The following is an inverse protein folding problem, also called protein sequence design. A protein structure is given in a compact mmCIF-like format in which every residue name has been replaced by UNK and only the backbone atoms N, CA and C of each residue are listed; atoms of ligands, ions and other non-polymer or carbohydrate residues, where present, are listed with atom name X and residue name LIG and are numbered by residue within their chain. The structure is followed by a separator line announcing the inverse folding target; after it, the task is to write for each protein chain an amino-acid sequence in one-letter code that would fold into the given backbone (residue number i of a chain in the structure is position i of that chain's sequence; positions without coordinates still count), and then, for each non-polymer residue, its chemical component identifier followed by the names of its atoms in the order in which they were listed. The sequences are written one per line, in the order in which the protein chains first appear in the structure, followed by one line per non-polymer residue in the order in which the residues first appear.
data_IF_808558615771
#
_entry.id   IF_808558615771
#
_cell.length_a   1.000
_cell.length_b   1.000
_cell.length_c   1.000
_cell.angle_alpha   90.00
_cell.angle_beta   90.00
_cell.angle_gamma   90.00
#
_symmetry.space_group_name_H-M   'P 1'
#
loop_
_entity.id
_entity.type
_entity.pdbx_description
1 polymer ?
#
# COMPACT_ATOMS: atom_id res chain seq x y z
N UNK A 1 -17.28 -16.21 35.76
CA UNK A 1 -15.79 -15.67 34.96
C UNK A 1 -16.32 -14.66 34.30
N UNK A 2 -15.54 -13.80 33.53
CA UNK A 2 -15.76 -13.06 32.19
C UNK A 2 -15.67 -13.84 31.03
N UNK A 3 -15.79 -13.53 29.73
CA UNK A 3 -16.12 -13.79 28.97
C UNK A 3 -14.68 -14.19 28.27
N UNK A 4 -13.58 -13.20 28.74
CA UNK A 4 -12.28 -12.90 28.56
C UNK A 4 -11.60 -14.20 28.97
N UNK A 5 -11.82 -14.38 30.69
CA UNK A 5 -11.21 -15.49 31.59
C UNK A 5 -11.99 -16.87 31.34
N UNK A 6 -13.17 -17.00 30.28
CA UNK A 6 -13.07 -18.56 29.76
C UNK A 6 -12.62 -18.70 28.71
N UNK A 7 -12.47 -17.56 27.47
CA UNK A 7 -11.53 -18.09 26.66
C UNK A 7 -9.77 -18.10 26.79
N UNK A 8 -9.56 -17.33 27.74
CA UNK A 8 -8.44 -17.35 28.38
C UNK A 8 -8.31 -18.95 28.82
N UNK A 9 -9.09 -19.63 29.38
CA UNK A 9 -8.68 -20.83 30.01
C UNK A 9 -9.08 -21.88 29.07
N UNK A 10 -9.32 -21.76 27.87
CA UNK A 10 -10.13 -22.23 26.94
C UNK A 10 -8.80 -22.37 25.91
N UNK A 11 -7.88 -22.01 26.00
CA UNK A 11 -6.82 -21.38 24.87
C UNK A 11 -5.07 -21.10 25.24
N UNK A 12 -5.34 -21.02 26.95
CA UNK A 12 -3.60 -20.82 27.05
C UNK A 12 -2.58 -21.93 27.15
N UNK A 13 -3.18 -22.99 27.02
CA UNK A 13 -2.41 -23.98 27.00
C UNK A 13 -1.50 -23.61 25.46
N UNK A 14 -2.11 -23.73 24.37
CA UNK A 14 -2.06 -23.26 23.06
C UNK A 14 -1.19 -22.56 22.93
N UNK A 15 -1.26 -21.25 23.19
CA UNK A 15 -0.90 -19.87 23.54
C UNK A 15 0.77 -20.28 24.55
N UNK A 16 1.16 -20.99 25.83
CA UNK A 16 1.97 -21.42 25.85
C UNK A 16 3.17 -22.41 25.42
N UNK A 17 2.42 -23.35 24.66
CA UNK A 17 3.45 -24.50 23.99
C UNK A 17 3.77 -23.48 22.77
N UNK A 18 3.30 -22.88 22.15
CA UNK A 18 3.55 -21.94 20.65
C UNK A 18 4.34 -20.66 21.62
N UNK A 19 4.65 -20.78 22.97
CA UNK A 19 5.47 -18.90 22.98
C UNK A 19 6.95 -20.22 23.25
N UNK A 20 6.97 -21.31 23.68
CA UNK A 20 7.89 -22.69 24.38
C UNK A 20 8.49 -22.88 23.10
N UNK A 21 7.68 -22.87 21.84
CA UNK A 21 8.30 -23.79 20.59
C UNK A 21 8.86 -22.38 20.05
N UNK A 22 7.65 -21.40 20.17
CA UNK A 22 8.80 -20.06 19.25
C UNK A 22 10.14 -19.86 20.19
N UNK A 23 10.43 -19.93 21.33
CA UNK A 23 11.30 -19.06 21.83
C UNK A 23 11.48 -17.99 22.64
N UNK A 24 10.04 -17.41 22.78
CA UNK A 24 9.34 -16.21 23.32
C UNK A 24 9.18 -16.12 24.77
N UNK A 25 9.13 -15.36 25.70
CA UNK A 25 8.54 -15.39 27.05
C UNK A 25 7.17 -15.81 27.27
N UNK A 26 6.82 -16.94 27.50
CA UNK A 26 4.72 -16.91 28.26
C UNK A 26 4.07 -15.81 28.31
N UNK A 27 4.84 -14.83 29.31
CA UNK A 27 3.63 -13.63 30.00
C UNK A 27 3.66 -12.93 28.18
N UNK A 28 4.65 -12.29 27.59
CA UNK A 28 4.26 -11.43 26.60
C UNK A 28 3.57 -11.74 25.71
N UNK A 29 3.51 -13.62 25.27
CA UNK A 29 2.59 -14.39 24.43
C UNK A 29 1.12 -13.83 24.75
N UNK A 30 1.21 -14.11 26.30
CA UNK A 30 -0.27 -14.23 26.67
C UNK A 30 -0.68 -12.55 26.41
N UNK A 31 -0.13 -11.20 26.47
CA UNK A 31 -0.32 -9.56 26.80
C UNK A 31 -0.73 -10.01 25.14
N UNK A 32 0.21 -9.98 24.32
CA UNK A 32 -0.55 -9.82 22.83
C UNK A 32 -1.50 -10.46 22.53
N UNK A 33 -1.53 -12.28 22.51
CA UNK A 33 -2.88 -12.49 22.38
C UNK A 33 -3.95 -11.78 23.00
N UNK A 34 -3.53 -11.47 24.15
CA UNK A 34 -4.91 -10.94 24.98
C UNK A 34 -5.46 -9.48 24.18
N UNK A 35 -4.24 -8.58 23.77
CA UNK A 35 -4.51 -7.55 23.48
C UNK A 35 -5.02 -7.37 21.69
N UNK A 36 -4.39 -8.77 21.04
CA UNK A 36 -5.11 -8.56 19.76
C UNK A 36 -6.50 -9.09 19.94
N UNK A 37 -6.89 -9.78 20.19
CA UNK A 37 -8.16 -11.01 20.16
C UNK A 37 -8.82 -11.12 21.47
N UNK A 38 -8.20 -10.46 22.60
CA UNK A 38 -8.91 -11.07 23.69
C UNK A 38 -9.04 -12.76 23.96
N UNK A 39 -8.39 -13.15 23.84
CA UNK A 39 -7.54 -14.72 23.31
C UNK A 39 -9.06 -15.63 22.39
N UNK A 40 -9.30 -15.01 21.78
CA UNK A 40 -10.45 -15.31 20.60
C UNK A 40 -10.11 -15.87 19.44
N UNK A 41 -9.57 -17.00 18.97
CA UNK A 41 -9.00 -17.38 17.69
C UNK A 41 -10.01 -17.39 16.66
N UNK A 42 -11.47 -16.71 17.25
CA UNK A 42 -12.60 -16.47 15.95
C UNK A 42 -12.98 -14.81 15.97
N UNK A 43 -11.60 -13.77 16.26
CA UNK A 43 -11.69 -12.72 16.66
C UNK A 43 -11.61 -11.81 15.27
N UNK A 44 -12.50 -10.97 15.00
CA UNK A 44 -12.70 -10.38 13.20
C UNK A 44 -12.59 -8.64 13.73
N UNK A 45 -12.31 -8.18 12.94
CA UNK A 45 -12.55 -6.84 12.84
C UNK A 45 -14.19 -5.98 12.03
N UNK A 46 -14.99 -6.69 12.87
CA UNK A 46 -16.27 -6.21 12.52
C UNK A 46 -16.92 -4.88 13.27
N UNK A 47 -17.49 -4.08 12.24
CA UNK A 47 -18.06 -2.78 12.58
C UNK A 47 -19.30 -2.82 13.14
N UNK A 48 -19.55 -2.37 14.24
CA UNK A 48 -21.39 -2.55 14.84
C UNK A 48 -22.02 -1.92 13.98
N UNK A 49 -23.71 -1.92 13.82
CA UNK A 49 -24.47 -2.12 13.23
C UNK A 49 -24.37 -0.13 12.90
N UNK A 50 -23.95 0.64 13.87
CA UNK A 50 -23.94 1.90 13.32
C UNK A 50 -23.14 2.57 12.11
N UNK A 51 -22.27 1.62 12.02
CA UNK A 51 -21.04 1.46 11.04
C UNK A 51 -20.53 0.35 9.93
N UNK A 52 -22.07 -0.75 10.02
CA UNK A 52 -21.96 -1.26 9.07
C UNK A 52 -21.63 -1.34 7.53
N UNK A 53 -21.51 -0.21 7.13
CA UNK A 53 -20.95 0.28 5.90
C UNK A 53 -19.10 0.21 5.74
N UNK A 54 -18.23 -0.05 6.86
CA UNK A 54 -17.25 -0.32 6.77
C UNK A 54 -16.59 -1.68 6.40
N UNK A 55 -17.93 -2.65 6.43
CA UNK A 55 -17.97 -3.86 6.86
C UNK A 55 -17.89 -4.63 4.95
N UNK A 56 -16.42 -4.24 4.41
CA UNK A 56 -16.54 -4.04 2.94
C UNK A 56 -15.96 -5.96 2.70
N UNK A 57 -14.90 -5.86 3.44
CA UNK A 57 -14.57 -7.58 2.95
C UNK A 57 -14.72 -8.46 2.87
N UNK A 58 -14.90 -9.61 2.66
CA UNK A 58 -15.82 -11.33 3.03
C UNK A 58 -14.13 -11.86 2.90
N UNK A 59 -15.03 -12.97 4.60
CA UNK A 59 -13.47 -13.17 4.46
C UNK A 59 -13.85 -14.95 4.54
N UNK A 60 -12.68 -15.85 4.54
CA UNK A 60 -12.57 -17.35 4.11
C UNK A 60 -13.98 -17.90 4.52
N UNK A 61 -14.72 -17.36 5.01
CA UNK A 61 -16.08 -18.34 5.41
C UNK A 61 -17.16 -17.63 4.76
N UNK A 62 -17.11 -16.33 4.40
CA UNK A 62 -18.35 -15.46 3.78
C UNK A 62 -18.54 -14.18 4.30
N UNK A 63 -18.31 -14.55 6.27
CA UNK A 63 -18.43 -13.50 6.90
C UNK A 63 -17.81 -11.90 6.49
N UNK A 64 -18.77 -10.61 5.99
CA UNK A 64 -18.28 -9.64 6.07
C UNK A 64 -17.75 -8.71 7.68
N UNK A 65 -16.34 -8.20 6.65
CA UNK A 65 -15.68 -7.47 8.32
C UNK A 65 -14.99 -6.57 7.63
N UNK A 66 -14.59 -5.59 8.25
CA UNK A 66 -14.07 -4.25 7.54
C UNK A 66 -12.33 -4.17 7.46
N UNK A 67 -12.07 -6.03 6.98
CA UNK A 67 -10.33 -5.88 6.22
C UNK A 67 -10.42 -7.98 7.16
N UNK A 68 -9.20 -8.64 6.34
CA UNK A 68 -9.05 -10.06 6.42
C UNK A 68 -8.50 -10.49 8.10
N UNK A 69 -8.33 -9.43 8.79
CA UNK A 69 -7.94 -9.90 10.07
C UNK A 69 -8.29 -10.65 10.77
N UNK A 70 -8.17 -11.65 11.48
CA UNK A 70 -8.50 -13.11 11.60
C UNK A 70 -7.82 -13.52 12.89
N UNK A 71 -8.24 -14.02 14.03
CA UNK A 71 -7.79 -14.68 14.71
C UNK A 71 -6.43 -14.37 16.20
N UNK A 72 -6.30 -15.13 16.89
CA UNK A 72 -5.58 -14.33 17.99
C UNK A 72 -4.24 -13.17 17.62
N UNK A 73 -3.60 -12.98 16.43
CA UNK A 73 -2.82 -12.33 15.92
C UNK A 73 -3.37 -11.26 15.50
N UNK A 74 -4.88 -11.38 14.79
CA UNK A 74 -5.16 -10.64 13.73
C UNK A 74 -5.07 -10.24 12.65
N UNK A 75 -3.98 -11.08 11.74
CA UNK A 75 -3.26 -11.37 10.60
C UNK A 75 -4.08 -11.03 9.67
N UNK A 76 -3.74 -10.52 8.75
CA UNK A 76 -4.51 -9.76 7.18
C UNK A 76 -3.31 -11.46 6.43
N UNK A 77 -4.62 -11.53 5.61
CA UNK A 77 -4.24 -12.77 4.20
C UNK A 77 -2.77 -12.81 3.67
N UNK A 78 -1.89 -12.12 3.53
CA UNK A 78 -0.68 -11.61 2.72
C UNK A 78 -0.11 -12.32 4.11
N UNK A 79 0.01 -11.49 5.18
CA UNK A 79 0.78 -11.53 6.37
C UNK A 79 0.61 -12.75 7.11
N UNK A 80 -0.85 -13.37 7.27
CA UNK A 80 -0.99 -15.08 7.32
C UNK A 80 0.10 -15.71 6.62
N UNK A 81 -0.39 -15.92 5.14
CA UNK A 81 0.82 -16.48 4.01
C UNK A 81 1.89 -16.32 4.36
N UNK A 82 2.46 -15.35 4.29
CA UNK A 82 3.79 -15.26 4.61
C UNK A 82 4.69 -16.19 5.63
N UNK A 83 3.88 -15.76 7.01
CA UNK A 83 4.04 -16.36 8.21
C UNK A 83 3.64 -17.73 8.08
N UNK A 84 2.93 -18.37 7.50
CA UNK A 84 2.88 -19.81 7.34
C UNK A 84 3.67 -20.38 5.95
N UNK A 85 4.31 -19.96 5.45
CA UNK A 85 5.34 -20.01 4.08
C UNK A 85 6.49 -20.06 5.03
N UNK A 86 6.96 -19.29 5.83
CA UNK A 86 8.41 -19.05 7.01
C UNK A 86 8.54 -20.10 8.13
N UNK A 87 7.12 -20.62 8.77
CA UNK A 87 7.14 -21.28 10.02
C UNK A 87 6.18 -22.41 10.11
N UNK A 88 5.12 -22.75 8.66
CA UNK A 88 4.07 -23.39 8.66
C UNK A 88 5.22 -24.99 8.67
N UNK A 89 6.14 -25.41 8.93
CA UNK A 89 6.63 -26.21 8.89
C UNK A 89 6.69 -26.95 10.36
N UNK A 90 7.07 -25.61 10.97
CA UNK A 90 7.45 -26.09 12.15
C UNK A 90 6.41 -26.34 13.21
N UNK A 91 5.48 -25.67 12.89
CA UNK A 91 4.03 -26.24 13.49
C UNK A 91 2.69 -27.33 12.22
N UNK A 92 3.64 -27.55 12.06
CA UNK A 92 2.92 -29.22 10.96
C UNK A 92 2.26 -28.72 10.13
N UNK A 93 2.43 -28.05 9.21
CA UNK A 93 1.84 -27.88 7.78
C UNK A 93 2.90 -28.16 6.80
N UNK A 94 2.60 -29.27 6.41
CA UNK A 94 3.69 -29.62 5.08
C UNK A 94 4.10 -29.46 3.72
N UNK A 95 5.32 -29.00 4.05
CA UNK A 95 5.60 -27.98 2.77
C UNK A 95 4.73 -26.53 2.54
N UNK A 96 5.09 -26.06 3.67
CA UNK A 96 4.65 -24.77 3.28
C UNK A 96 4.89 -23.45 2.75
N UNK A 97 5.71 -23.72 2.32
CA UNK A 97 6.29 -22.95 1.73
C UNK A 97 6.00 -23.10 0.31
N UNK A 98 5.79 -24.59 -0.54
CA UNK A 98 5.01 -24.51 -1.68
C UNK A 98 3.26 -24.22 -1.68
N UNK A 99 2.67 -23.78 -0.74
CA UNK A 99 1.21 -23.73 -0.95
C UNK A 99 0.83 -22.45 -1.61
N UNK A 100 -0.20 -22.63 -2.00
CA UNK A 100 -0.91 -21.22 -2.31
C UNK A 100 -0.87 -20.35 -1.54
N UNK A 101 -1.71 -19.16 -1.87
CA UNK A 101 -2.35 -18.30 -0.91
C UNK A 101 -3.99 -18.90 -0.54
N UNK A 102 -4.40 -19.21 -1.61
CA UNK A 102 -5.91 -19.72 -0.91
C UNK A 102 -5.78 -20.99 -0.37
N UNK A 103 -4.83 -21.99 -0.19
CA UNK A 103 -4.68 -23.05 0.34
C UNK A 103 -4.46 -22.62 1.76
N UNK A 104 -3.45 -21.91 1.59
CA UNK A 104 -3.61 -21.00 3.46
C UNK A 104 -4.23 -20.21 3.85
N UNK A 105 -5.40 -19.64 3.08
CA UNK A 105 -6.45 -18.65 4.31
C UNK A 105 -7.69 -20.04 3.40
N UNK A 106 -7.18 -20.95 3.53
CA UNK A 106 -8.69 -22.13 3.95
C UNK A 106 -9.06 -21.77 5.03
N UNK A 107 -10.52 -22.11 5.42
CA UNK A 107 -11.13 -22.06 6.74
C UNK A 107 -10.16 -23.58 7.52
N UNK A 108 -9.36 -24.60 6.92
CA UNK A 108 -9.20 -25.92 7.94
C UNK A 108 -7.75 -25.16 8.90
N UNK A 109 -7.26 -23.92 7.94
CA UNK A 109 -5.50 -23.60 8.37
C UNK A 109 -6.17 -22.29 9.36
N UNK A 110 -7.00 -21.29 8.81
CA UNK A 110 -7.01 -19.95 9.19
C UNK A 110 -8.53 -20.41 10.76
N UNK A 111 -9.11 -21.46 10.70
CA UNK A 111 -9.41 -21.75 12.47
C UNK A 111 -8.31 -22.99 12.93
N UNK A 112 -7.20 -23.15 12.52
CA UNK A 112 -6.76 -23.96 13.30
C UNK A 112 -5.76 -22.83 14.26
N UNK A 113 -6.46 -23.10 15.76
CA UNK A 113 -6.28 -22.34 17.10
C UNK A 113 -4.58 -22.61 17.33
N UNK A 114 -3.80 -23.59 17.27
CA UNK A 114 -2.52 -24.39 17.26
C UNK A 114 -1.49 -23.31 15.99
N UNK A 115 -1.83 -23.25 14.74
CA UNK A 115 -1.23 -22.35 14.36
C UNK A 115 -0.82 -21.27 14.10
N UNK A 116 -2.64 -20.68 14.58
CA UNK A 116 -2.19 -19.39 14.90
C UNK A 116 -1.49 -18.88 15.89
N UNK A 117 -1.96 -19.80 17.31
CA UNK A 117 -0.86 -19.17 18.17
C UNK A 117 0.84 -19.51 17.78
N UNK A 118 1.55 -20.60 17.14
CA UNK A 118 2.44 -20.31 16.82
C UNK A 118 2.80 -19.15 15.70
N UNK A 119 2.06 -19.00 14.46
CA UNK A 119 2.17 -17.47 14.10
C UNK A 119 2.18 -16.48 14.36
N UNK A 120 1.36 -16.17 15.60
CA UNK A 120 1.34 -15.29 16.84
C UNK A 120 2.98 -15.32 17.10
N UNK A 121 3.35 -16.15 17.82
CA UNK A 121 4.61 -16.39 18.44
C UNK A 121 6.20 -15.84 17.56
N UNK A 122 6.11 -16.71 16.35
CA UNK A 122 7.19 -16.16 15.62
C UNK A 122 6.92 -14.92 15.17
N UNK A 123 5.59 -13.96 15.27
CA UNK A 123 5.75 -12.83 14.61
C UNK A 123 6.19 -11.70 15.74
N UNK A 124 5.58 -12.30 17.01
CA UNK A 124 5.90 -11.48 18.19
C UNK A 124 7.40 -12.02 18.63
N UNK A 125 8.18 -13.01 18.32
CA UNK A 125 9.65 -13.24 18.05
C UNK A 125 10.27 -12.08 17.60
N UNK A 126 9.81 -11.97 16.25
CA UNK A 126 10.27 -11.25 15.07
C UNK A 126 10.47 -9.58 15.78
N UNK A 127 9.49 -9.24 16.13
CA UNK A 127 9.08 -7.66 16.93
C UNK A 127 9.84 -7.59 18.15
N UNK A 128 10.24 -8.58 18.67
CA UNK A 128 11.18 -8.40 19.97
C UNK A 128 12.22 -8.00 19.98
N UNK A 129 12.80 -9.19 18.59
CA UNK A 129 13.95 -8.61 18.72
C UNK A 129 14.56 -7.54 17.45
N UNK A 130 13.64 -6.96 17.08
CA UNK A 130 13.36 -5.48 16.14
C UNK A 130 13.16 -4.85 17.69
N UNK A 131 12.26 -4.65 18.27
CA UNK A 131 12.53 -3.89 19.62
C UNK A 131 13.17 -3.67 20.37
N UNK A 132 14.23 -4.69 20.65
CA UNK A 132 15.22 -4.63 21.32
C UNK A 132 16.25 -4.11 20.75
N UNK A 133 16.32 -3.75 19.26
CA UNK A 133 17.79 -2.56 18.84
C UNK A 133 17.21 -1.52 18.52
N UNK A 134 15.57 -1.16 18.16
CA UNK A 134 15.23 0.01 18.23
C UNK A 134 15.01 0.91 19.27
N UNK A 135 14.41 0.29 19.94
CA UNK A 135 13.52 0.78 21.05
C UNK A 135 13.88 1.44 22.20
N UNK A 136 12.60 1.59 22.69
CA UNK A 136 13.30 1.83 24.33
C UNK A 136 13.17 0.76 25.53
N UNK A 137 13.03 0.92 26.83
CA UNK A 137 13.36 -0.43 27.70
C UNK A 137 12.22 -1.54 27.82
N UNK A 138 10.95 -0.99 27.73
CA UNK A 138 10.31 -1.99 27.75
C UNK A 138 9.60 -3.21 26.39
N UNK A 139 9.70 -3.66 26.80
CA UNK A 139 10.06 -4.95 25.88
C UNK A 139 8.21 -5.16 24.69
N UNK A 140 7.28 -4.76 25.81
CA UNK A 140 5.50 -5.08 26.04
C UNK A 140 5.49 -3.92 25.28
N UNK A 141 6.27 -2.60 25.44
CA UNK A 141 5.52 -1.43 24.35
C UNK A 141 6.33 -1.72 23.09
N UNK A 142 7.26 -2.10 22.83
CA UNK A 142 8.42 -1.94 21.89
C UNK A 142 7.76 -3.15 20.79
N UNK A 143 7.03 -4.44 21.51
CA UNK A 143 5.96 -5.59 20.45
C UNK A 143 5.03 -5.00 20.07
N UNK A 144 4.57 -4.39 20.91
CA UNK A 144 2.88 -3.21 20.85
C UNK A 144 3.13 -1.90 19.70
N UNK A 145 4.20 -1.43 19.59
CA UNK A 145 4.25 -0.81 18.59
C UNK A 145 4.52 -1.47 17.10
N UNK A 146 5.46 -2.23 17.06
CA UNK A 146 5.83 -2.55 15.71
C UNK A 146 4.34 -3.65 15.47
N UNK A 147 3.87 -4.47 16.30
CA UNK A 147 2.39 -5.41 15.54
C UNK A 147 1.76 -4.10 15.80
N UNK A 148 1.08 -3.00 16.05
CA UNK A 148 0.22 -2.40 15.90
C UNK A 148 0.38 -1.00 14.34
N UNK A 149 1.99 -0.68 14.56
CA UNK A 149 2.02 -0.01 13.56
C UNK A 149 2.14 -0.32 12.61
N UNK A 150 2.55 -1.76 12.34
CA UNK A 150 3.66 -2.95 11.02
C UNK A 150 4.81 -2.41 11.34
N UNK A 151 5.50 -3.06 11.16
CA UNK A 151 7.25 -3.21 11.06
C UNK A 151 7.45 -1.68 10.29
N UNK A 152 6.71 -0.98 9.27
CA UNK A 152 7.61 0.15 9.00
C UNK A 152 7.28 1.34 10.13
N UNK A 153 6.06 1.42 10.29
CA UNK A 153 5.48 2.62 11.31
C UNK A 153 5.79 2.00 12.50
N UNK A 154 6.04 1.24 13.25
CA UNK A 154 6.70 0.96 14.15
C UNK A 154 7.92 0.88 14.20
N UNK A 155 9.00 0.74 13.42
CA UNK A 155 10.74 1.37 13.01
C UNK A 155 10.58 2.70 13.22
N UNK A 156 9.44 3.39 12.81
CA UNK A 156 9.82 4.96 12.35
C UNK A 156 9.76 5.27 13.87
N UNK A 157 8.53 4.82 14.45
CA UNK A 157 7.96 5.41 16.42
C UNK A 157 8.77 5.02 17.24
N UNK A 158 9.68 3.92 16.74
CA UNK A 158 10.83 3.61 17.77
C UNK A 158 12.00 3.99 17.51
N UNK A 159 12.32 4.27 16.30
CA UNK A 159 13.26 5.56 16.10
C UNK A 159 13.23 6.88 16.87
N UNK A 160 12.10 7.67 16.16
CA UNK A 160 11.82 8.58 16.77
C UNK A 160 11.87 8.89 18.59
N UNK A 161 11.41 7.81 18.91
CA UNK A 161 11.31 7.30 20.67
C UNK A 161 13.34 7.53 21.16
N UNK A 162 13.46 6.76 20.25
CA UNK A 162 15.25 6.90 20.53
C UNK A 162 15.65 8.44 20.28
N UNK A 163 15.48 9.20 19.26
CA UNK A 163 15.84 9.93 18.91
C UNK A 163 15.58 11.28 19.73
N UNK A 164 14.51 11.10 19.82
CA UNK A 164 13.37 12.51 20.73
C UNK A 164 12.91 12.40 21.15
N UNK A 165 12.87 11.59 22.93
CA UNK A 165 11.46 10.87 23.19
C UNK A 165 10.49 11.93 23.95
N UNK A 166 10.67 13.60 23.73
CA UNK A 166 9.92 14.72 23.79
C UNK A 166 9.23 14.88 22.50
N UNK A 167 9.15 14.54 21.58
CA UNK A 167 8.82 15.28 20.24
C UNK A 167 7.25 14.50 20.00
N UNK A 168 6.69 15.72 19.35
CA UNK A 168 4.86 15.24 19.55
C UNK A 168 4.65 13.95 18.26
N UNK A 169 3.44 13.32 18.76
CA UNK A 169 3.62 12.17 18.18
C UNK A 169 3.49 12.47 16.44
N UNK A 170 2.50 13.55 15.81
CA UNK A 170 1.51 13.83 14.97
C UNK A 170 3.05 14.57 14.28
N UNK A 171 4.77 14.73 14.61
CA UNK A 171 5.55 14.78 13.74
C UNK A 171 5.77 13.40 13.13
N UNK A 172 5.59 12.19 13.84
CA UNK A 172 6.26 10.93 13.84
C UNK A 172 5.08 10.40 12.74
N UNK A 173 4.13 10.11 13.49
CA UNK A 173 2.72 9.21 12.80
C UNK A 173 1.94 9.89 11.92
N UNK A 174 1.88 9.92 10.96
CA UNK A 174 0.83 10.50 9.98
C UNK A 174 -1.11 10.59 10.54
N UNK A 175 -1.29 11.80 10.43
CA UNK A 175 -3.02 12.11 10.90
C UNK A 175 -3.98 10.81 10.57
N UNK A 176 -4.05 10.57 9.64
CA UNK A 176 -4.86 8.97 9.56
C UNK A 176 -4.57 7.89 10.61
N UNK A 177 -3.07 7.41 10.80
CA UNK A 177 -2.77 6.95 11.90
C UNK A 177 -3.35 7.20 13.14
N UNK A 178 -3.39 8.00 13.72
CA UNK A 178 -3.42 9.37 14.89
C UNK A 178 -4.59 9.28 15.11
N UNK A 179 -5.78 9.27 13.93
CA UNK A 179 -7.53 9.44 14.08
C UNK A 179 -8.06 8.29 14.31
N UNK A 180 -7.31 6.92 13.58
CA UNK A 180 -7.75 5.53 13.73
C UNK A 180 -7.46 5.19 15.11
N UNK A 181 -6.41 5.67 15.98
CA UNK A 181 -6.36 5.22 17.21
C UNK A 181 -6.07 6.27 18.42
N UNK A 182 -7.18 6.73 18.47
CA UNK A 182 -7.13 8.01 19.61
C UNK A 182 -6.95 7.33 21.11
N UNK A 183 -7.19 6.22 21.38
CA UNK A 183 -6.74 5.84 22.50
C UNK A 183 -5.17 5.63 23.13
N UNK A 184 -4.46 5.76 21.66
CA UNK A 184 -2.72 5.96 21.54
C UNK A 184 -2.07 6.93 21.87
N UNK A 185 -2.80 7.67 21.18
CA UNK A 185 -2.21 9.04 20.20
C UNK A 185 -2.73 10.31 21.15
N UNK A 186 -4.25 10.28 21.21
CA UNK A 186 -5.08 11.43 21.14
C UNK A 186 -5.28 12.26 20.13
N UNK A 187 -5.13 13.42 20.57
CA UNK A 187 -5.17 14.06 18.89
C UNK A 187 -3.58 14.41 18.05
N UNK A 188 -2.56 13.83 18.48
CA UNK A 188 -1.12 13.52 18.54
C UNK A 188 -0.65 14.84 18.75
N UNK A 189 -0.50 15.20 19.97
CA UNK A 189 0.01 16.41 20.37
C UNK A 189 0.99 15.71 21.63
N UNK A 190 0.37 14.50 22.02
CA UNK A 190 1.21 14.06 23.37
C UNK A 190 2.98 13.54 22.17
N UNK A 191 3.87 13.01 23.42
CA UNK A 191 4.79 12.65 23.28
C UNK A 191 4.98 11.81 22.70
N UNK A 192 6.27 10.94 22.01
CA UNK A 192 6.53 9.89 21.34
C UNK A 192 6.62 9.15 23.00
N UNK A 193 7.15 9.46 24.13
CA UNK A 193 7.13 8.82 25.18
C UNK A 193 5.91 8.26 26.23
N UNK A 194 5.26 9.05 25.77
CA UNK A 194 3.64 9.46 26.97
C UNK A 194 3.02 8.09 25.80
N UNK A 195 2.74 8.53 24.78
CA UNK A 195 2.31 7.01 23.58
C UNK A 195 2.55 5.87 24.01
N UNK A 196 4.49 5.81 23.79
CA UNK A 196 5.22 4.34 23.92
C UNK A 196 4.71 4.03 26.04
N UNK A 197 4.71 4.59 26.61
CA UNK A 197 4.40 4.26 27.78
C UNK A 197 2.89 3.92 27.91
N UNK A 198 1.55 4.77 26.91
CA UNK A 198 0.86 4.34 27.11
C UNK A 198 0.46 2.66 26.56
N UNK A 199 1.46 2.36 25.34
CA UNK A 199 1.66 1.14 25.05
C UNK A 199 1.70 -0.14 25.76
N UNK A 200 2.87 -0.01 26.70
CA UNK A 200 2.77 -0.54 27.51
C UNK A 200 2.21 -0.97 29.03
N UNK A 201 1.08 0.22 28.94
CA UNK A 201 0.59 0.21 30.11
C UNK A 201 -1.02 -0.80 29.50
N UNK A 202 -1.37 -0.53 28.42
CA UNK A 202 -2.30 -1.21 27.73
C UNK A 202 -2.05 -2.63 27.69
N UNK A 203 -0.58 -3.37 27.48
CA UNK A 203 -0.03 -4.95 27.41
C UNK A 203 -0.66 -4.77 28.88
N UNK A 204 -0.21 -4.42 29.39
CA UNK A 204 -0.36 -4.65 31.45
C UNK A 204 -1.29 -4.97 31.65
N UNK A 205 -3.09 -4.57 31.35
CA UNK A 205 -4.11 -5.06 31.47
C UNK A 205 -4.33 -6.46 31.27
N UNK A 206 -3.37 -7.20 30.49
CA UNK A 206 -3.16 -8.58 31.00
C UNK A 206 -1.89 -9.11 31.25
N UNK A 207 -1.70 -8.58 32.46
CA UNK A 207 -0.84 -8.85 33.29
C UNK A 207 -1.18 -9.81 34.49
N UNK A 208 -2.25 -10.40 34.64
CA UNK A 208 -2.81 -11.05 35.27
C UNK A 208 -2.73 -12.99 34.61
N UNK A 209 -2.80 -12.53 33.33
CA UNK A 209 -2.90 -14.17 32.38
C UNK A 209 -1.52 -14.47 32.27
N UNK A 210 -0.61 -12.90 32.13
CA UNK A 210 0.91 -13.38 31.90
C UNK A 210 1.92 -14.08 33.09
N UNK A 211 1.07 -13.63 34.36
CA UNK A 211 1.72 -14.59 35.70
C UNK A 211 1.24 -15.63 35.96
N UNK A 212 0.26 -15.51 35.48
CA UNK A 212 -0.73 -17.69 35.08
C UNK A 212 0.30 -18.24 34.58
N UNK A 213 1.19 -18.07 33.22
CA UNK A 213 1.93 -18.63 32.45
C UNK A 213 3.29 -19.35 32.54
N UNK A 214 4.12 -17.85 33.90
CA UNK A 214 4.81 -17.37 34.43
C UNK A 214 5.00 -18.32 35.59
N UNK A 215 3.96 -19.03 36.25
CA UNK A 215 3.98 -20.09 37.37
C UNK A 215 3.95 -21.61 36.49
N UNK A 216 4.04 -21.26 35.42
CA UNK A 216 4.16 -22.68 34.51
C UNK A 216 2.36 -23.39 34.29
N UNK A 217 2.00 -23.69 33.00
CA UNK A 217 0.68 -24.44 32.67
C UNK A 217 0.88 -25.68 32.84
N UNK A 218 0.79 -27.10 33.85
CA UNK A 218 0.58 -28.23 34.34
C UNK A 218 1.22 -28.52 32.81
N UNK A 219 2.02 -29.48 32.20
CA UNK A 219 2.04 -30.20 31.17
C UNK A 219 0.91 -31.55 31.01
N UNK A 220 0.22 -30.95 30.07
CA UNK A 220 -0.55 -32.27 29.43
C UNK A 220 0.73 -33.56 28.81
N UNK A 221 0.74 -34.21 29.41
CA UNK A 221 1.99 -35.46 28.77
C UNK A 221 1.98 -35.25 27.13
N UNK A 222 2.99 -34.56 26.74
CA UNK A 222 2.79 -33.90 25.45
C UNK A 222 3.89 -35.27 24.67
N UNK A 223 3.95 -36.38 24.33
CA UNK A 223 4.47 -37.38 24.04
C UNK A 223 3.91 -37.94 22.79
N UNK A 224 2.94 -37.45 22.05
CA UNK A 224 2.77 -37.55 20.80
C UNK A 224 2.80 -36.60 20.08
N UNK A 225 3.56 -36.81 18.70
CA UNK A 225 4.03 -35.92 17.16
C UNK A 225 2.64 -35.66 17.21
N UNK A 226 1.92 -34.45 16.65
CA UNK A 226 1.30 -33.67 16.31
C UNK A 226 0.85 -34.16 14.76
N UNK A 227 -0.43 -34.57 14.91
CA UNK A 227 -0.84 -35.34 13.72
C UNK A 227 -0.82 -33.36 12.55
N UNK A 228 0.11 -33.90 11.33
CA UNK A 228 -0.33 -32.64 10.22
C UNK A 228 -1.14 -32.47 10.21
N UNK A 229 -1.12 -30.95 10.12
CA UNK A 229 -2.48 -29.91 9.69
C UNK A 229 -3.32 -30.45 8.16
N UNK A 230 -4.09 -30.88 8.16
CA UNK A 230 -4.83 -31.15 6.78
C UNK A 230 -4.24 -30.04 6.03
N UNK A 231 -3.89 -29.92 4.95
CA UNK A 231 -4.28 -29.44 3.60
C UNK A 231 -4.92 -29.60 2.46
N UNK A 232 -5.97 -28.70 2.44
CA UNK A 232 -7.26 -28.62 1.34
C UNK A 232 -6.25 -29.11 0.13
N UNK A 233 -7.22 -29.66 -0.74
CA UNK A 233 -6.95 -29.82 -2.45
C UNK A 233 -6.83 -28.44 -2.83
N UNK A 234 -5.62 -28.80 -3.87
CA UNK A 234 -5.83 -27.32 -4.85
C UNK A 234 -7.07 -27.77 -5.56
N UNK A 235 -7.68 -26.26 -5.36
CA UNK A 235 -9.12 -26.21 -6.27
C UNK A 235 -8.45 -26.67 -8.20
N UNK A 236 -8.98 -27.53 -8.15
CA UNK A 236 -9.01 -27.53 -9.80
C UNK A 236 -9.60 -26.81 -10.57
N UNK A 237 -9.66 -25.48 -11.07
CA UNK A 237 -10.51 -24.47 -12.03
C UNK A 237 -10.09 -25.02 -13.08
N UNK A 238 -11.15 -25.60 -13.67
CA UNK A 238 -11.31 -24.93 -15.31
C UNK A 238 -11.06 -23.50 -15.68
N UNK A 239 -9.56 -23.56 -16.62
CA UNK A 239 -8.67 -22.39 -17.22
C UNK A 239 -10.06 -21.55 -17.86
N UNK A 240 -10.39 -20.11 -17.82
CA UNK A 240 -11.19 -19.52 -18.17
C UNK A 240 -9.98 -18.70 -19.16
N UNK A 241 -10.31 -17.71 -19.94
CA UNK A 241 -8.89 -17.45 -21.28
C UNK A 241 -8.06 -16.84 -20.62
N UNK A 242 -6.50 -17.07 -20.64
CA UNK A 242 -5.60 -16.11 -19.61
C UNK A 242 -5.84 -15.11 -19.79
N UNK A 243 -6.16 -13.85 -18.87
CA UNK A 243 -5.66 -13.00 -18.14
C UNK A 243 -4.66 -13.49 -16.96
N UNK A 244 -2.97 -12.90 -17.36
CA UNK A 244 -2.32 -13.03 -16.90
C UNK A 244 -2.46 -12.69 -15.09
N UNK A 245 -2.49 -13.23 -14.28
CA UNK A 245 -2.24 -13.44 -12.62
C UNK A 245 -0.36 -13.23 -12.61
N UNK A 246 0.10 -12.14 -11.98
CA UNK A 246 1.15 -12.47 -11.60
C UNK A 246 1.76 -13.76 -10.88
N UNK A 247 2.77 -13.69 -11.13
CA UNK A 247 3.22 -15.22 -10.56
C UNK A 247 4.26 -14.82 -9.25
N UNK A 248 4.28 -15.75 -8.22
CA UNK A 248 5.63 -15.83 -7.84
C UNK A 248 6.72 -14.99 -7.01
N UNK A 249 6.22 -15.08 -5.46
CA UNK A 249 7.12 -14.62 -4.28
C UNK A 249 8.79 -15.10 -4.68
N UNK A 250 9.20 -14.61 -6.04
CA UNK A 250 10.38 -14.65 -5.82
C UNK A 250 11.14 -13.43 -5.93
N UNK A 251 12.55 -13.08 -4.65
CA UNK A 251 13.07 -12.02 -4.68
C UNK A 251 13.71 -11.98 -6.29
N UNK A 252 13.12 -10.61 -6.63
CA UNK A 252 13.59 -10.36 -8.28
C UNK A 252 14.68 -9.68 -7.52
N UNK A 253 16.73 -9.29 -8.62
CA UNK A 253 17.46 -9.12 -8.48
C UNK A 253 17.87 -8.52 -9.66
N UNK A 254 19.32 -7.66 -9.44
CA UNK A 254 20.18 -7.55 -10.38
C UNK A 254 20.69 -9.12 -11.42
N UNK A 255 20.69 -9.53 -12.50
CA UNK A 255 20.46 -10.65 -13.44
C UNK A 255 19.49 -10.97 -13.78
N UNK A 256 18.17 -11.22 -13.18
CA UNK A 256 17.14 -11.97 -13.21
C UNK A 256 16.76 -11.56 -14.94
N UNK A 257 15.66 -11.91 -15.62
CA UNK A 257 15.13 -12.03 -16.42
C UNK A 257 13.54 -12.67 -16.67
N UNK A 258 12.73 -11.95 -17.80
CA UNK A 258 11.47 -12.60 -17.83
C UNK A 258 10.51 -11.72 -17.56
N UNK A 259 9.08 -12.12 -17.33
CA UNK A 259 8.33 -11.50 -17.30
C UNK A 259 7.75 -10.78 -15.72
N UNK A 260 8.32 -11.15 -14.79
CA UNK A 260 8.20 -10.96 -13.72
C UNK A 260 8.96 -10.09 -13.56
N UNK A 261 10.29 -9.71 -14.17
CA UNK A 261 11.16 -8.30 -14.23
C UNK A 261 10.62 -7.63 -15.25
N UNK A 262 9.99 -7.81 -15.82
CA UNK A 262 8.95 -6.69 -17.10
C UNK A 262 7.54 -6.02 -15.97
N UNK A 263 7.39 -6.77 -15.47
CA UNK A 263 6.24 -6.28 -14.50
C UNK A 263 6.75 -5.46 -13.43
N UNK A 264 7.83 -5.82 -12.40
CA UNK A 264 8.56 -4.77 -11.51
C UNK A 264 8.92 -3.54 -12.48
N UNK A 265 9.11 -3.68 -13.70
CA UNK A 265 9.92 -2.24 -14.10
C UNK A 265 8.80 -1.85 -14.71
N UNK A 266 7.61 -1.76 -15.23
CA UNK A 266 6.35 -1.30 -15.69
C UNK A 266 5.73 -0.67 -14.27
N UNK A 267 5.91 -1.54 -12.89
CA UNK A 267 4.99 -1.07 -11.81
C UNK A 267 5.73 0.37 -11.33
N UNK A 268 7.34 0.22 -11.55
CA UNK A 268 8.32 1.19 -10.90
C UNK A 268 8.13 2.48 -12.23
N UNK A 269 7.93 2.27 -13.69
CA UNK A 269 7.61 3.10 -14.43
C UNK A 269 6.71 3.89 -13.89
N UNK A 270 5.13 3.01 -14.06
CA UNK A 270 4.15 3.74 -14.07
C UNK A 270 4.04 4.64 -12.75
N UNK A 271 5.03 4.23 -11.68
CA UNK A 271 5.31 5.30 -10.41
C UNK A 271 5.96 6.10 -10.62
N UNK A 272 6.59 6.54 -11.62
CA UNK A 272 7.40 7.75 -12.32
C UNK A 272 9.13 7.59 -11.78
N UNK A 273 9.75 6.20 -11.27
CA UNK A 273 10.93 5.99 -11.08
C UNK A 273 11.64 6.13 -12.15
N UNK A 274 13.02 6.69 -12.44
CA UNK A 274 14.18 6.78 -13.52
C UNK A 274 15.02 5.71 -13.52
N UNK A 275 15.27 4.86 -14.14
CA UNK A 275 16.61 4.87 -14.61
C UNK A 275 18.06 5.33 -13.55
N UNK A 276 18.99 4.73 -13.22
CA UNK A 276 20.41 5.09 -12.61
C UNK A 276 20.84 5.82 -13.35
N UNK A 277 20.36 6.22 -14.69
CA UNK A 277 20.82 7.41 -15.79
C UNK A 277 20.21 8.02 -16.21
N UNK A 278 18.90 8.42 -15.10
CA UNK A 278 17.91 9.36 -15.37
C UNK A 278 16.87 9.45 -16.32
N UNK A 279 16.99 8.20 -16.97
CA UNK A 279 16.15 7.92 -18.00
C UNK A 279 14.77 7.92 -17.58
N UNK A 280 13.42 7.52 -18.42
CA UNK A 280 12.37 6.82 -18.06
C UNK A 280 13.02 5.42 -17.84
N UNK A 281 12.24 4.63 -17.05
CA UNK A 281 13.03 3.46 -16.95
C UNK A 281 12.25 2.41 -18.22
N UNK A 282 13.15 1.66 -18.83
CA UNK A 282 13.02 0.40 -19.77
C UNK A 282 12.01 -0.41 -19.62
N UNK A 283 10.73 -1.06 -20.18
CA UNK A 283 10.23 -2.58 -19.81
C UNK A 283 11.10 -3.16 -20.52
N UNK A 284 12.01 -3.60 -20.55
CA UNK A 284 12.36 -5.27 -21.67
C UNK A 284 12.53 -6.27 -20.76
N UNK A 285 11.98 -6.52 -19.59
CA UNK A 285 12.60 -7.74 -18.86
C UNK A 285 13.71 -8.22 -18.38
N UNK A 286 14.84 -7.41 -18.40
CA UNK A 286 16.16 -7.25 -17.68
C UNK A 286 16.13 -6.73 -16.64
N UNK A 287 17.15 -7.24 -15.98
CA UNK A 287 17.04 -7.12 -14.35
C UNK A 287 18.63 -6.27 -14.17
N UNK A 288 18.71 -5.11 -15.17
CA UNK A 288 19.85 -4.63 -15.48
C UNK A 288 20.20 -3.32 -14.14
N UNK A 289 21.30 -2.84 -14.51
CA UNK A 289 21.53 -1.20 -13.32
C UNK A 289 20.23 -0.42 -13.29
N UNK A 290 19.63 0.13 -14.67
CA UNK A 290 18.83 1.02 -14.32
C UNK A 290 17.43 0.40 -13.77
N UNK A 291 17.05 -0.63 -14.12
CA UNK A 291 16.01 -1.52 -13.09
C UNK A 291 16.65 -1.29 -11.16
N UNK A 292 17.79 -1.94 -11.34
CA UNK A 292 17.99 -1.51 -9.84
C UNK A 292 17.88 -0.32 -9.11
N UNK A 293 18.41 0.82 -9.51
CA UNK A 293 18.54 2.47 -9.84
C UNK A 293 17.44 2.99 -9.09
N UNK A 294 16.24 1.82 -10.18
CA UNK A 294 15.01 2.43 -10.27
C UNK A 294 14.24 1.87 -8.76
N UNK A 295 14.59 1.07 -8.81
CA UNK A 295 13.89 -0.05 -7.60
C UNK A 295 14.99 0.47 -5.94
N UNK A 296 15.72 0.89 -6.18
CA UNK A 296 16.71 2.04 -4.88
C UNK A 296 16.28 2.74 -4.62
N UNK A 297 16.13 3.75 -5.60
CA UNK A 297 14.86 5.28 -5.35
C UNK A 297 13.37 4.84 -4.87
N UNK A 298 13.01 3.85 -5.57
CA UNK A 298 11.53 3.33 -4.75
C UNK A 298 11.96 3.14 -3.38
N UNK A 299 12.77 2.09 -3.34
CA UNK A 299 12.52 1.90 -1.32
C UNK A 299 13.35 2.64 -0.96
N UNK A 300 14.06 3.72 -1.27
CA UNK A 300 14.61 4.91 -0.70
C UNK A 300 13.08 5.76 -0.12
N UNK A 301 12.77 6.47 -1.18
CA UNK A 301 11.19 7.32 -0.97
C UNK A 301 10.40 6.41 -0.51
N UNK A 302 10.25 5.15 -0.08
CA UNK A 302 9.47 4.43 0.78
C UNK A 302 10.02 3.58 1.91
N UNK A 303 11.17 4.06 2.13
CA UNK A 303 11.94 4.11 3.70
C UNK A 303 11.63 2.46 3.54
N UNK A 304 12.05 1.81 2.77
CA UNK A 304 12.48 0.47 2.90
C UNK A 304 13.99 0.13 2.87
N UNK A 305 14.53 -1.08 3.15
CA UNK A 305 16.05 -1.38 2.98
C UNK A 305 16.04 -1.46 1.37
N UNK A 306 17.32 -0.45 0.96
CA UNK A 306 17.50 0.09 -0.27
C UNK A 306 18.99 -0.85 -0.63
N UNK A 307 18.42 -2.45 -0.83
CA UNK A 307 19.19 -3.27 -1.14
C UNK A 307 19.40 -3.49 -2.51
N UNK A 308 18.16 -2.86 -3.31
CA UNK A 308 18.38 -3.24 -4.87
C UNK A 308 17.22 -4.57 -5.33
N UNK A 309 16.80 -5.09 -4.42
CA UNK A 309 16.13 -6.01 -4.35
C UNK A 309 14.81 -5.94 -3.78
N UNK A 310 13.90 -6.53 -5.41
CA UNK A 310 12.63 -6.68 -4.95
C UNK A 310 11.89 -7.71 -4.29
N UNK A 311 12.21 -7.81 -2.75
CA UNK A 311 11.99 -9.38 -1.44
C UNK A 311 10.74 -8.34 -1.23
N UNK A 312 9.38 -9.54 -0.40
CA UNK A 312 8.17 -9.11 -0.52
C UNK A 312 8.03 -8.08 0.15
N UNK A 313 8.92 -7.49 1.05
CA UNK A 313 8.34 -5.66 1.82
C UNK A 313 8.06 -4.94 0.35
N UNK A 314 9.53 -5.17 -0.66
CA UNK A 314 8.99 -3.83 -1.83
C UNK A 314 8.55 -4.39 -3.00
N UNK A 315 7.94 -5.46 -3.06
CA UNK A 315 6.68 -6.24 -4.15
C UNK A 315 5.33 -5.59 -3.63
N UNK A 316 5.40 -5.70 -1.58
CA UNK A 316 4.46 -5.20 -1.32
C UNK A 316 3.52 -3.51 -1.34
N UNK A 317 4.89 -2.95 -1.04
CA UNK A 317 4.90 -1.51 -0.99
C UNK A 317 4.60 -1.11 -2.67
N UNK A 318 5.14 -1.02 -3.92
CA UNK A 318 5.58 -1.40 -5.30
C UNK A 318 3.43 -1.34 -5.51
N UNK A 319 3.21 -2.69 -4.98
CA UNK A 319 1.50 -3.27 -5.61
C UNK A 319 0.67 -2.16 -4.54
N UNK A 320 1.17 -1.57 -3.63
CA UNK A 320 0.18 -0.81 -2.45
C UNK A 320 0.41 0.66 -3.18
N UNK A 321 1.42 1.40 -3.64
CA UNK A 321 1.51 2.14 -4.39
C UNK A 321 0.62 2.45 -6.05
N UNK A 322 1.34 1.20 -6.21
CA UNK A 322 0.27 0.75 -7.90
C UNK A 322 -1.34 0.94 -7.47
N UNK A 323 -2.03 0.47 -6.50
CA UNK A 323 -3.09 0.54 -6.38
C UNK A 323 -3.93 2.17 -6.06
N UNK A 324 -2.96 2.85 -5.01
CA UNK A 324 -3.31 3.91 -4.84
C UNK A 324 -2.93 5.02 -6.19
N UNK A 325 -1.76 4.59 -6.37
CA UNK A 325 -1.92 6.08 -8.02
C UNK A 325 -3.40 5.57 -8.84
N UNK A 326 -3.01 4.20 -8.81
CA UNK A 326 -4.49 3.93 -9.85
C UNK A 326 -6.12 4.17 -9.29
N UNK A 327 -5.89 4.06 -8.08
CA UNK A 327 -7.03 4.61 -6.93
C UNK A 327 -7.05 6.31 -7.55
N UNK A 328 -6.38 7.30 -7.02
CA UNK A 328 -5.95 8.48 -7.24
C UNK A 328 -6.24 8.68 -8.66
N UNK A 329 -5.66 8.30 -9.66
CA UNK A 329 -6.26 8.16 -11.31
C UNK A 329 -7.75 8.07 -11.75
N UNK A 330 -8.46 6.97 -10.72
CA UNK A 330 -9.89 6.84 -10.82
C UNK A 330 -10.76 7.99 -10.12
N UNK A 331 -10.05 8.55 -9.36
CA UNK A 331 -10.96 9.74 -8.21
C UNK A 331 -10.75 10.90 -9.34
N UNK A 332 -10.02 11.05 -10.13
CA UNK A 332 -9.42 12.51 -11.16
C UNK A 332 -10.36 12.39 -12.10
N UNK A 333 -11.74 13.55 -12.30
CA UNK A 333 -12.41 13.32 -13.49
C UNK A 333 -11.52 13.33 -14.97
N UNK A 334 -12.75 12.34 -15.58
CA UNK A 334 -11.58 12.06 -16.82
C UNK A 334 -12.27 13.50 -17.68
N UNK A 335 -11.30 14.07 -18.55
CA UNK A 335 -11.92 15.03 -19.78
C UNK A 335 -13.44 14.75 -20.09
N UNK A 336 -13.86 13.52 -20.13
CA UNK A 336 -15.49 13.32 -21.09
C UNK A 336 -16.29 13.48 -19.68
N UNK A 337 -15.53 13.53 -18.37
CA UNK A 337 -16.63 13.69 -17.19
C UNK A 337 -16.94 15.53 -16.80
N UNK A 338 -18.30 15.33 -16.27
CA UNK A 338 -18.61 16.95 -15.92
C UNK A 338 -17.61 17.34 -14.92
N UNK A 339 -17.20 16.89 -14.06
CA UNK A 339 -16.61 17.30 -12.97
C UNK A 339 -14.96 18.28 -13.42
N UNK A 340 -14.71 17.79 -14.79
CA UNK A 340 -13.23 17.88 -15.12
C UNK A 340 -13.21 19.58 -15.38
N UNK A 341 -12.44 20.50 -15.37
CA UNK A 341 -12.30 21.86 -15.54
C UNK A 341 -11.93 22.01 -17.26
N UNK A 342 -11.47 21.13 -17.85
CA UNK A 342 -11.46 21.42 -19.12
C UNK A 342 -12.63 20.12 -20.02
N UNK A 343 -13.86 20.12 -19.29
CA UNK A 343 -14.51 19.46 -19.89
C UNK A 343 -15.39 20.00 -21.27
N UNK A 344 -15.73 21.13 -20.64
CA UNK A 344 -15.97 21.79 -22.03
C UNK A 344 -14.84 22.16 -23.18
N UNK A 345 -13.79 22.00 -23.23
CA UNK A 345 -12.86 22.47 -24.31
C UNK A 345 -12.62 21.11 -25.04
N UNK A 346 -12.33 19.66 -24.09
CA UNK A 346 -13.06 18.18 -24.56
C UNK A 346 -14.39 18.13 -25.33
N UNK A 347 -15.44 18.07 -25.04
CA UNK A 347 -16.72 18.09 -25.58
C UNK A 347 -16.67 18.76 -26.99
N UNK A 348 -16.25 20.09 -27.09
CA UNK A 348 -15.84 20.68 -28.40
C UNK A 348 -14.74 20.00 -29.30
N UNK A 349 -13.99 19.33 -29.05
CA UNK A 349 -12.65 18.56 -29.37
C UNK A 349 -13.87 17.55 -29.97
N UNK A 350 -14.06 17.05 -28.96
CA UNK A 350 -15.44 15.51 -29.54
C UNK A 350 -16.27 15.55 -30.51
N UNK A 351 -17.11 16.60 -30.18
CA UNK A 351 -17.92 17.45 -31.83
C UNK A 351 -17.01 17.54 -32.97
N UNK A 352 -16.05 18.24 -32.57
CA UNK A 352 -15.46 18.50 -34.46
C UNK A 352 -14.65 17.17 -34.37
N UNK A 353 -14.43 16.15 -33.76
CA UNK A 353 -13.49 15.08 -34.68
C UNK A 353 -14.86 13.72 -35.14
N UNK A 354 -15.92 14.29 -34.27
CA UNK A 354 -16.70 13.69 -34.97
C UNK A 354 -17.44 14.01 -36.34
N UNK A 355 -17.44 15.08 -36.39
CA UNK A 355 -17.53 15.92 -37.77
C UNK A 355 -16.89 15.45 -39.19
N UNK A 356 -15.15 15.11 -38.56
CA UNK A 356 -14.63 14.81 -39.57
C UNK A 356 -14.68 13.33 -40.26
N UNK A 357 -15.61 12.62 -39.56
CA UNK A 357 -16.39 11.23 -40.36
C UNK A 357 -14.71 9.86 -40.29
N UNK A 358 -15.18 8.95 -40.64
CA UNK A 358 -14.26 7.93 -40.45
C UNK A 358 -14.19 6.46 -39.65
N UNK A 359 -13.92 5.48 -40.34
CA UNK A 359 -14.20 4.25 -39.19
C UNK A 359 -13.49 4.03 -38.02
N UNK A 360 -13.10 5.27 -37.72
CA UNK A 360 -12.53 5.26 -35.91
C UNK A 360 -13.38 4.78 -34.91
N UNK A 361 -13.24 3.67 -33.85
CA UNK A 361 -14.13 3.64 -33.01
C UNK A 361 -14.49 4.49 -32.14
N UNK A 362 -15.56 4.60 -31.40
CA UNK A 362 -16.10 5.56 -30.02
C UNK A 362 -14.38 5.64 -29.31
N UNK A 363 -13.89 5.06 -28.56
CA UNK A 363 -12.96 5.11 -27.89
C UNK A 363 -11.88 5.46 -28.62
N UNK A 364 -11.16 5.39 -30.21
CA UNK A 364 -10.62 6.02 -30.48
C UNK A 364 -10.86 7.47 -31.10
N UNK A 365 -12.00 8.02 -30.78
CA UNK A 365 -12.42 9.28 -30.92
C UNK A 365 -12.26 10.02 -29.63
N UNK A 366 -12.66 9.70 -28.59
CA UNK A 366 -12.62 9.92 -27.50
C UNK A 366 -10.99 10.28 -26.71
N UNK A 367 -10.44 9.16 -27.60
CA UNK A 367 -8.76 9.65 -27.15
C UNK A 367 -8.48 10.54 -27.98
N UNK A 368 -8.48 10.94 -29.11
CA UNK A 368 -7.99 11.64 -30.25
C UNK A 368 -8.77 13.34 -29.82
N UNK A 369 -9.94 13.12 -29.29
CA UNK A 369 -10.60 14.40 -28.57
C UNK A 369 -9.60 14.55 -27.39
N UNK A 370 -9.71 13.94 -26.54
CA UNK A 370 -9.26 14.06 -25.40
C UNK A 370 -7.10 15.05 -25.94
N UNK A 371 -6.65 14.31 -26.91
CA UNK A 371 -5.30 14.55 -26.99
C UNK A 371 -5.24 16.28 -27.69
N UNK A 372 -6.55 16.55 -28.35
CA UNK A 372 -7.00 17.62 -29.35
C UNK A 372 -6.95 18.60 -28.01
N UNK A 373 -7.73 18.31 -27.33
CA UNK A 373 -8.16 19.36 -26.06
C UNK A 373 -7.28 19.73 -25.04
N UNK A 374 -6.01 18.82 -24.48
CA UNK A 374 -5.34 18.74 -23.84
C UNK A 374 -3.68 19.83 -24.93
N UNK A 375 -3.80 19.56 -25.89
CA UNK A 375 -2.92 20.68 -26.94
C UNK A 375 -3.62 21.80 -27.03
N UNK A 376 -4.85 22.04 -26.74
CA UNK A 376 -5.31 23.52 -27.11
C UNK A 376 -5.78 24.15 -25.79
N UNK A 377 -5.86 23.35 -24.55
CA UNK A 377 -4.73 24.07 -23.50
C UNK A 377 -4.10 24.44 -22.70
N UNK A 378 -2.07 23.73 -23.48
CA UNK A 378 -0.97 23.90 -23.30
C UNK A 378 -1.37 24.86 -24.74
N UNK A 379 -1.34 25.40 -25.56
CA UNK A 379 -1.25 26.57 -26.02
C UNK A 379 -2.32 27.75 -26.00
N UNK A 380 -2.92 27.23 -24.40
CA UNK A 380 -3.82 28.58 -24.21
C UNK A 380 -5.17 29.07 -25.32
N UNK A 381 -5.46 27.89 -25.95
CA UNK A 381 -6.85 28.17 -26.30
C UNK A 381 -8.01 28.16 -25.24
N UNK A 382 -9.02 28.49 -25.27
CA UNK A 382 -10.09 28.57 -24.78
C UNK A 382 -11.38 28.06 -25.25
N UNK A 383 -11.30 27.78 -26.28
CA UNK A 383 -12.53 27.27 -26.70
C UNK A 383 -12.06 26.58 -28.81
N UNK A 384 -12.66 25.76 -28.78
CA UNK A 384 -12.31 24.95 -30.04
C UNK A 384 -13.59 25.30 -30.83
N UNK A 385 -13.49 26.15 -31.89
CA UNK A 385 -14.41 26.23 -33.05
C UNK A 385 -14.44 25.59 -33.76
N UNK A 386 -13.21 24.97 -34.80
CA UNK A 386 -13.12 23.74 -35.95
C UNK A 386 -11.88 22.83 -35.27
N UNK A 387 -12.34 21.80 -35.95
CA UNK A 387 -11.12 20.23 -36.43
C UNK A 387 -11.25 20.03 -37.46
N UNK A 388 -9.98 20.46 -38.00
CA UNK A 388 -9.43 20.14 -39.48
C UNK A 388 -8.09 19.20 -39.32
N UNK A 389 -8.43 18.53 -40.48
CA UNK A 389 -7.30 17.59 -40.98
C UNK A 389 -6.38 17.77 -41.72
N UNK A 390 -5.47 18.06 -41.98
CA UNK A 390 -4.47 17.74 -43.62
C UNK A 390 -5.31 16.63 -44.34
N UNK A 391 -4.27 16.97 -45.45
CA UNK A 391 -5.22 16.11 -46.63
C UNK A 391 -4.38 14.53 -46.79
N UNK A 392 -3.40 14.20 -46.16
CA UNK A 392 -3.25 13.33 -45.50
C UNK A 392 -3.41 12.34 -44.46
N UNK A 393 -4.33 12.94 -43.36
CA UNK A 393 -5.13 12.37 -42.16
C UNK A 393 -3.82 12.35 -41.21
N UNK A 394 -2.52 12.60 -41.04
CA UNK A 394 -1.64 12.63 -40.23
C UNK A 394 -1.63 13.14 -39.05
N UNK A 395 -1.97 14.57 -39.67
CA UNK A 395 -2.54 15.73 -38.36
C UNK A 395 -3.57 16.56 -38.42
N UNK A 396 -3.63 16.78 -37.14
CA UNK A 396 -5.04 17.54 -36.81
C UNK A 396 -5.33 18.49 -36.05
N UNK A 397 -5.68 19.91 -36.41
CA UNK A 397 -5.82 21.08 -34.98
C UNK A 397 -7.00 21.58 -34.55
N UNK A 398 -7.08 21.67 -33.70
CA UNK A 398 -8.14 22.54 -32.98
C UNK A 398 -7.82 24.09 -33.35
N UNK A 399 -8.74 24.62 -33.87
CA UNK A 399 -9.16 25.94 -34.34
C UNK A 399 -9.86 26.96 -33.40
N UNK A 400 -9.39 27.83 -33.00
CA UNK A 400 -9.92 29.06 -31.97
C UNK A 400 -10.45 29.58 -33.29
N UNK A 401 -11.09 30.78 -33.41
CA UNK A 401 -11.81 31.60 -33.99
C UNK A 401 -12.32 31.46 -35.75
N UNK A 402 -12.25 32.10 -37.03
CA UNK A 402 -13.12 32.09 -38.23
C UNK A 402 -11.50 31.28 -38.84
N UNK A 403 -11.70 30.45 -39.43
CA UNK A 403 -10.63 29.29 -40.50
C UNK A 403 -9.45 30.41 -41.57
N UNK A 404 -10.55 31.60 -42.13
CA UNK A 404 -9.75 32.69 -42.88
C UNK A 404 -9.36 33.51 -41.70
N UNK A 405 -9.52 33.73 -40.72
CA UNK A 405 -9.00 35.28 -40.00
C UNK A 405 -7.16 34.88 -39.87
N UNK A 406 -6.87 36.00 -39.97
CA UNK A 406 -5.32 36.02 -39.81
C UNK A 406 -5.02 35.64 -38.34
N UNK A 407 -5.85 35.99 -37.67
CA UNK A 407 -5.81 36.00 -35.81
C UNK A 407 -6.37 34.82 -35.59
N UNK A 408 -6.65 33.98 -36.37
CA UNK A 408 -7.05 32.48 -35.32
C UNK A 408 -5.86 31.96 -34.64
N UNK A 409 -6.31 31.08 -33.51
CA UNK A 409 -5.41 30.04 -32.83
C UNK A 409 -5.56 29.00 -33.13
N UNK A 410 -4.49 28.12 -33.30
CA UNK A 410 -4.40 26.85 -33.33
C UNK A 410 -3.35 25.99 -32.31
N UNK A 411 -4.33 24.71 -32.13
CA UNK A 411 -2.86 23.72 -31.76
C UNK A 411 -3.12 22.35 -32.42
N UNK A 412 -2.00 21.68 -32.77
CA UNK A 412 -1.59 20.73 -33.64
C UNK A 412 -1.30 19.46 -33.09
N UNK A 413 -1.81 17.97 -32.94
CA UNK A 413 -1.27 16.94 -33.04
C UNK A 413 -1.36 16.22 -34.04
N UNK A 414 -0.43 14.67 -34.24
CA UNK A 414 -0.41 13.52 -34.91
C UNK A 414 -1.51 12.75 -34.22
N UNK A 415 -2.33 12.61 -35.56
CA UNK A 415 -3.79 11.59 -35.13
C UNK A 415 -3.08 9.95 -35.40
N UNK A 416 -2.31 9.70 -35.50
CA UNK A 416 -1.83 8.34 -35.00
C UNK A 416 -1.68 8.35 -33.55
N UNK A 417 -0.35 9.17 -33.39
CA UNK A 417 -0.68 8.92 -31.74
C UNK A 417 -1.96 9.42 -30.83
N UNK A 418 -2.71 10.62 -31.41
CA UNK A 418 -3.98 11.32 -30.98
C UNK A 418 -5.17 10.00 -30.08
N UNK A 419 -5.22 9.11 -31.22
CA UNK A 419 -6.13 7.90 -31.27
C UNK A 419 -5.93 6.77 -30.51
N UNK A 420 -4.05 6.84 -30.57
CA UNK A 420 -3.66 5.88 -29.32
C UNK A 420 -3.49 6.22 -28.32
N UNK A 421 -3.81 7.45 -27.86
CA UNK A 421 -3.42 8.33 -26.13
C UNK A 421 -4.83 7.67 -25.65
N UNK A 422 -4.70 6.96 -24.51
CA UNK A 422 -5.87 6.72 -23.96
C UNK A 422 -6.40 7.91 -23.22
N UNK A 423 -7.83 8.40 -22.96
CA UNK A 423 -8.22 9.36 -22.42
C UNK A 423 -8.01 9.87 -20.79
N UNK A 424 -7.39 8.80 -20.25
CA UNK A 424 -7.05 8.44 -18.44
C UNK A 424 -5.88 9.51 -18.61
N UNK A 425 -4.76 9.06 -19.86
CA UNK A 425 -3.50 10.06 -20.00
C UNK A 425 -3.83 11.15 -20.82
N UNK A 426 -4.24 11.55 -21.21
CA UNK A 426 -4.78 12.90 -21.86
C UNK A 426 -5.18 14.04 -20.48
N UNK A 427 -6.50 13.26 -19.57
CA UNK A 427 -7.10 13.44 -18.43
C UNK A 427 -6.06 13.91 -17.53
N UNK A 428 -4.96 13.18 -17.19
CA UNK A 428 -3.69 13.41 -16.67
C UNK A 428 -3.39 14.41 -16.83
N UNK A 429 -2.89 14.61 -18.07
CA UNK A 429 -1.83 15.70 -18.74
C UNK A 429 -2.78 17.07 -18.21
N UNK A 430 -4.13 16.96 -18.80
CA UNK A 430 -4.75 18.17 -18.37
C UNK A 430 -4.58 18.76 -17.18
N UNK A 431 -4.84 17.99 -16.64
CA UNK A 431 -4.59 18.26 -14.45
C UNK A 431 -3.39 18.98 -14.02
N UNK A 432 -2.18 18.46 -15.03
CA UNK A 432 -0.99 18.60 -14.82
C UNK A 432 -0.80 20.63 -15.15
N UNK A 433 -1.23 20.50 -16.43
CA UNK A 433 -1.43 21.87 -16.91
C UNK A 433 -1.70 22.73 -15.99
N UNK A 434 -2.92 22.22 -15.61
CA UNK A 434 -3.69 23.38 -14.59
C UNK A 434 -2.99 23.95 -13.10
N UNK A 435 -2.40 22.94 -12.72
CA UNK A 435 -1.72 22.96 -11.45
C UNK A 435 -0.48 23.65 -11.14
N UNK A 436 0.42 23.99 -12.45
CA UNK A 436 1.41 24.96 -13.01
C UNK A 436 1.43 26.70 -12.33
N UNK A 437 0.63 27.13 -12.48
CA UNK A 437 -0.15 28.31 -11.88
C UNK A 437 0.50 29.21 -10.82
N UNK A 438 0.68 27.91 -9.39
CA UNK A 438 0.92 27.96 -8.14
C UNK A 438 2.19 27.88 -7.86
N UNK A 439 2.91 27.20 -8.53
CA UNK A 439 4.91 27.24 -7.82
C UNK A 439 5.53 28.46 -9.20
N UNK A 440 5.30 29.12 -10.02
CA UNK A 440 5.65 30.68 -10.32
C UNK A 440 5.49 31.73 -9.37
N UNK A 441 4.38 31.42 -8.65
CA UNK A 441 3.98 32.79 -7.55
C UNK A 441 4.60 32.25 -6.38
N UNK A 442 4.90 31.14 -6.13
CA UNK A 442 5.96 30.77 -4.94
C UNK A 442 7.46 30.69 -5.01
N UNK A 443 7.36 30.65 -6.21
CA UNK A 443 9.27 30.79 -6.64
C UNK A 443 9.20 32.27 -6.91
N UNK A 444 8.50 33.04 -7.35
CA UNK A 444 8.58 34.50 -6.95
C UNK A 444 8.62 35.24 -5.36
N UNK A 445 7.90 35.04 -4.71
CA UNK A 445 7.65 35.25 -3.40
C UNK A 445 8.96 34.41 -2.61
N UNK A 446 9.79 33.57 -2.96
CA UNK A 446 10.61 33.28 -2.69
C UNK A 446 11.88 33.81 -2.88
N UNK A 447 11.95 34.58 -4.32
CA UNK A 447 13.13 35.07 -4.80
C UNK A 447 13.17 36.65 -4.08
N UNK A 448 11.40 37.45 -4.21
CA UNK A 448 11.37 38.25 -3.31
C UNK A 448 11.73 38.39 -2.14
N UNK A 449 11.71 37.20 -1.64
CA UNK A 449 11.78 37.33 -0.02
C UNK A 449 13.42 36.87 -0.31
N UNK A 450 14.27 36.31 -0.60
CA UNK A 450 15.61 36.49 -0.83
C UNK A 450 16.09 37.35 -1.03
N UNK A 451 15.86 38.49 -1.96
CA UNK A 451 16.38 39.86 -2.42
C UNK A 451 16.26 40.52 -1.60
N UNK A 452 15.30 40.64 -0.22
CA UNK A 452 14.94 41.60 0.43
C UNK A 452 16.04 41.00 1.41
N UNK A 453 16.09 39.88 2.11
CA UNK A 453 17.29 39.42 2.97
C UNK A 453 18.97 40.13 2.43
N UNK A 454 19.10 39.99 1.43
CA UNK A 454 20.77 40.40 1.14
C UNK A 454 20.77 42.13 0.99
N UNK A 455 19.82 42.27 0.90
CA UNK A 455 20.00 44.28 1.28
C UNK A 455 19.62 44.79 2.31
N UNK A 456 19.60 43.83 3.77
CA UNK A 456 19.43 44.10 4.78
C UNK A 456 20.90 44.15 5.70
N UNK A 457 21.88 43.79 4.80
CA UNK A 457 23.16 44.23 6.01
C UNK A 457 23.68 45.38 6.32
N UNK A 458 23.66 45.96 6.95
CA UNK A 458 24.25 47.56 7.23
C UNK A 458 25.97 47.88 6.71
N UNK A 459 26.53 48.22 5.81
CA UNK A 459 27.59 48.26 6.12
C UNK A 459 28.24 49.55 7.43
N UNK A 460 29.72 49.06 7.89
CA UNK A 460 30.10 49.57 8.46
C UNK A 460 30.85 50.53 7.96
#
# INVERSE_FOLDING_TARGET
MSKIDERWEANKQDLAEAAAKAGIEPGLMAKIAGFESGYNPHARPIAGAKHAELNTVTQFDGTKAMSSAYGYGQFLDDTWVGMVHKYGEKYGVPNADKLTADQINSPEMRNNSKLQAGMLAEFTKQNMQLGAKLGGPDADANVYALHNLGQGGGTKFLEALKADPNQRVDHVLSHKVIERNPGLYGDGSMTVAEAYKGMGQQMDKYAKYAQELEKGVPAKSANAPAAPIPVPPAKSEAQPPRHAAPAGHAVLKEGDKGQDVSALQKQLHDLGYKGADGKPLRVDGQFGPGTKGALEAFQHDHHLQRDGEAGPLTQKQLQTQTRLHAQEQAAKPLLNQPGHPQHALYNQALDGVQKLGGGASSAQRENFAGSLAVEAQRQGLKQINHVVLNDDGSRAWAVQGDLRSPFKQHAEVNVGQAINTPLAQSSASSAQLHSAPGQEQARNQQQQQQQSQQLGSPSR
#
